data_IF_270589347721
#
_entry.id   IF_270589347721
#
_cell.length_a   1.000
_cell.length_b   1.000
_cell.length_c   1.000
_cell.angle_alpha   90.00
_cell.angle_beta   90.00
_cell.angle_gamma   90.00
#
_symmetry.space_group_name_H-M   'P 1'
#
loop_
_entity.id
_entity.type
_entity.pdbx_description
1 polymer ?
#
# COMPACT_ATOMS: atom_id res chain seq x y z
N UNK A 1 -22.57 -34.64 -14.95
CA UNK A 1 -23.27 -35.54 -13.92
C UNK A 1 -22.33 -35.95 -13.17
N UNK A 2 -20.72 -36.27 -13.88
CA UNK A 2 -19.51 -36.91 -13.27
C UNK A 2 -18.47 -35.53 -12.89
N UNK A 3 -18.39 -34.57 -13.96
CA UNK A 3 -17.88 -32.81 -13.17
C UNK A 3 -18.41 -32.71 -11.75
N UNK A 4 -19.55 -32.04 -11.72
CA UNK A 4 -20.72 -31.82 -10.72
C UNK A 4 -19.94 -32.62 -9.72
N UNK A 5 -20.04 -33.58 -9.55
CA UNK A 5 -20.26 -35.32 -8.54
C UNK A 5 -18.75 -34.73 -8.06
N UNK A 6 -18.04 -34.70 -8.87
CA UNK A 6 -16.28 -34.56 -8.50
C UNK A 6 -16.05 -33.32 -7.93
N UNK A 7 -16.42 -31.98 -8.53
CA UNK A 7 -16.44 -30.56 -7.38
C UNK A 7 -17.28 -30.89 -6.42
N UNK A 8 -18.27 -31.51 -5.98
CA UNK A 8 -19.09 -31.52 -4.62
C UNK A 8 -18.18 -32.34 -3.67
N UNK A 9 -17.46 -33.78 -4.36
CA UNK A 9 -16.50 -34.33 -3.43
C UNK A 9 -15.55 -33.44 -2.62
N UNK A 10 -14.77 -32.48 -4.05
CA UNK A 10 -13.43 -31.77 -3.80
C UNK A 10 -13.66 -31.00 -2.63
N UNK A 11 -15.27 -30.23 -2.57
CA UNK A 11 -15.60 -29.13 -2.14
C UNK A 11 -15.99 -29.72 -0.47
N UNK A 12 -16.51 -30.95 -0.31
CA UNK A 12 -16.56 -32.04 0.56
C UNK A 12 -15.52 -32.55 1.44
N UNK A 13 -14.80 -32.79 0.70
CA UNK A 13 -13.20 -33.38 1.20
C UNK A 13 -11.89 -31.81 1.47
N UNK A 14 -12.57 -30.34 1.04
CA UNK A 14 -12.14 -29.10 1.73
C UNK A 14 -11.59 -29.31 3.06
N UNK A 15 -10.41 -29.14 3.04
CA UNK A 15 -9.65 -28.78 4.72
C UNK A 15 -10.97 -27.81 5.24
N UNK A 16 -10.33 -27.50 6.45
CA UNK A 16 -11.64 -26.22 7.07
C UNK A 16 -10.67 -25.02 7.04
N UNK A 17 -11.39 -24.75 6.87
CA UNK A 17 -10.59 -22.68 6.30
C UNK A 17 -10.38 -22.59 8.06
N UNK A 18 -8.57 -22.28 7.90
CA UNK A 18 -8.50 -21.72 9.05
C UNK A 18 -7.70 -20.03 8.79
N UNK A 19 -7.74 -19.50 9.05
CA UNK A 19 -7.49 -17.88 9.45
C UNK A 19 -6.50 -17.72 10.42
N UNK A 20 -5.27 -17.51 10.02
CA UNK A 20 -4.02 -16.94 10.69
C UNK A 20 -4.33 -15.59 11.31
N UNK A 21 -4.42 -15.53 12.51
CA UNK A 21 -4.70 -14.03 13.34
C UNK A 21 -2.92 -13.59 13.61
N UNK A 22 -2.53 -12.09 13.61
CA UNK A 22 -1.62 -11.89 13.98
C UNK A 22 -1.44 -10.84 15.11
N UNK A 23 -0.31 -10.55 15.93
CA UNK A 23 -0.91 -10.30 16.62
C UNK A 23 -0.80 -8.36 16.35
N UNK A 24 -1.65 -7.23 16.70
CA UNK A 24 -1.78 -6.22 16.02
C UNK A 24 -2.07 -4.74 17.14
N UNK A 25 -2.14 -3.67 17.15
CA UNK A 25 -2.04 -2.87 17.91
C UNK A 25 -3.77 -2.44 17.51
N UNK A 26 -5.05 -2.82 17.21
CA UNK A 26 -6.09 -2.60 17.35
C UNK A 26 -6.72 -1.30 17.85
N UNK A 27 -6.07 -0.51 18.93
CA UNK A 27 -6.62 0.41 19.40
C UNK A 27 -6.17 1.32 18.77
N UNK A 28 -4.72 1.30 18.09
CA UNK A 28 -4.63 2.09 17.12
C UNK A 28 -5.06 2.69 15.92
N UNK A 29 -5.98 1.77 15.21
CA UNK A 29 -6.30 1.70 13.90
C UNK A 29 -7.43 2.31 14.59
N UNK A 30 -8.56 1.91 15.49
CA UNK A 30 -9.50 2.34 16.08
C UNK A 30 -9.98 3.75 16.15
N UNK A 31 -8.91 4.11 16.95
CA UNK A 31 -8.31 5.91 17.19
C UNK A 31 -8.57 6.59 15.56
N UNK A 32 -7.76 5.84 14.88
CA UNK A 32 -7.89 6.93 13.76
C UNK A 32 -8.86 6.89 12.94
N UNK A 33 -9.76 5.48 12.64
CA UNK A 33 -10.89 5.72 12.25
C UNK A 33 -11.96 6.54 12.65
N UNK A 34 -12.30 6.44 13.76
CA UNK A 34 -13.05 6.89 14.74
C UNK A 34 -12.77 9.17 14.46
N UNK A 35 -11.62 9.35 14.47
CA UNK A 35 -11.00 10.41 14.08
C UNK A 35 -12.17 10.89 12.70
N UNK A 36 -12.10 10.31 12.39
CA UNK A 36 -12.13 10.55 10.41
C UNK A 36 -13.82 10.40 10.52
N UNK A 37 -14.36 8.89 11.15
CA UNK A 37 -16.17 9.54 11.22
C UNK A 37 -15.98 10.51 11.96
N UNK A 38 -16.03 11.07 12.88
CA UNK A 38 -16.47 12.06 13.96
C UNK A 38 -16.59 13.65 12.71
N UNK A 39 -15.29 13.38 12.18
CA UNK A 39 -15.18 14.81 11.70
C UNK A 39 -16.14 14.67 10.07
N UNK A 40 -15.96 13.22 9.69
CA UNK A 40 -16.87 13.58 8.29
C UNK A 40 -16.26 13.80 7.05
N UNK A 41 -14.57 13.03 7.43
CA UNK A 41 -13.65 13.19 6.43
C UNK A 41 -13.70 11.32 6.01
N UNK A 42 -13.78 11.50 4.78
CA UNK A 42 -14.26 9.63 4.18
C UNK A 42 -12.60 9.60 3.73
N UNK A 43 -11.87 10.11 3.15
CA UNK A 43 -10.23 9.58 2.81
C UNK A 43 -9.24 9.80 4.15
N UNK A 44 -8.67 8.90 4.33
CA UNK A 44 -7.44 8.85 5.32
C UNK A 44 -5.94 9.11 4.55
N UNK A 45 -5.30 10.17 4.84
CA UNK A 45 -4.33 10.51 3.67
C UNK A 45 -2.84 9.45 4.22
N UNK A 46 -1.62 9.37 3.73
CA UNK A 46 -1.14 9.09 3.34
C UNK A 46 -0.25 8.66 5.10
N UNK A 47 0.11 9.46 5.91
CA UNK A 47 0.91 9.07 7.29
C UNK A 47 -0.53 8.52 7.55
N UNK A 48 -1.41 8.88 8.01
CA UNK A 48 -2.31 7.94 9.04
C UNK A 48 -2.79 6.49 8.20
N UNK A 49 -2.67 5.98 7.03
CA UNK A 49 -2.88 4.88 6.32
C UNK A 49 -1.30 4.26 6.85
N UNK A 50 -0.59 4.72 6.37
CA UNK A 50 1.04 3.88 7.29
C UNK A 50 0.76 3.67 8.50
N UNK A 51 0.23 5.01 9.67
CA UNK A 51 -0.04 4.50 10.85
C UNK A 51 -1.14 3.02 10.84
N UNK A 52 -1.56 3.06 10.66
CA UNK A 52 -2.61 1.12 9.98
C UNK A 52 -2.13 1.00 9.91
N UNK A 53 -1.23 1.05 8.96
CA UNK A 53 -0.28 -0.12 8.46
C UNK A 53 0.60 -1.19 9.08
N UNK A 54 1.51 0.49 10.19
CA UNK A 54 2.00 -0.63 10.37
C UNK A 54 1.44 -0.94 12.36
N UNK A 55 0.55 -0.36 12.47
CA UNK A 55 -0.55 -1.34 13.70
C UNK A 55 -0.75 -2.67 13.44
N UNK A 56 -0.81 -2.90 12.21
CA UNK A 56 -1.03 -4.35 11.50
C UNK A 56 0.34 -5.28 11.19
N UNK A 57 1.32 -4.45 11.32
CA UNK A 57 2.72 -5.34 11.05
C UNK A 57 3.61 -4.85 9.57
N UNK A 58 2.68 -4.06 8.91
CA UNK A 58 3.86 -3.08 7.77
C UNK A 58 4.74 -2.96 8.20
N UNK A 59 5.73 -3.04 7.26
CA UNK A 59 7.16 -2.05 7.75
C UNK A 59 6.15 -0.78 6.33
N UNK A 60 7.11 0.88 7.09
CA UNK A 60 6.78 1.78 5.77
C UNK A 60 7.93 2.14 5.62
N UNK A 61 8.71 3.61 5.19
CA UNK A 61 9.38 4.28 4.79
C UNK A 61 9.67 5.37 5.95
N UNK A 62 10.91 5.40 6.34
CA UNK A 62 11.37 6.25 7.47
C UNK A 62 10.57 7.90 6.65
N UNK A 63 10.45 8.60 7.27
CA UNK A 63 9.91 10.41 6.98
C UNK A 63 9.35 11.30 7.86
N UNK A 64 9.33 12.69 7.59
CA UNK A 64 8.50 13.63 8.02
C UNK A 64 8.34 14.92 7.20
N UNK A 65 7.79 15.57 7.95
CA UNK A 65 6.68 16.74 7.05
C UNK A 65 7.54 17.76 7.03
N UNK A 66 7.87 18.26 5.73
CA UNK A 66 8.55 19.64 6.23
C UNK A 66 7.90 20.23 5.15
N UNK A 67 7.39 21.88 5.97
CA UNK A 67 7.53 23.30 5.45
C UNK A 67 7.76 24.22 4.94
N UNK A 68 9.42 24.01 4.97
CA UNK A 68 10.50 24.61 4.25
C UNK A 68 11.32 24.47 3.80
N UNK A 69 12.19 24.85 2.73
CA UNK A 69 13.48 23.78 1.64
C UNK A 69 14.03 23.21 2.86
N UNK A 70 15.06 24.02 3.73
CA UNK A 70 15.56 24.04 4.47
C UNK A 70 15.24 22.98 5.94
N UNK A 71 13.85 23.14 6.03
CA UNK A 71 13.81 22.38 7.10
C UNK A 71 13.88 20.41 6.27
N UNK A 72 13.02 20.56 4.73
CA UNK A 72 13.21 19.76 4.28
C UNK A 72 15.01 19.01 4.13
N UNK A 73 15.87 19.21 3.77
CA UNK A 73 17.17 19.09 3.81
C UNK A 73 17.69 18.66 5.16
N UNK A 74 17.37 19.41 5.92
CA UNK A 74 18.04 18.82 7.35
C UNK A 74 17.25 17.11 7.90
N UNK A 75 15.69 17.32 7.40
CA UNK A 75 14.84 15.87 7.43
C UNK A 75 15.94 14.90 6.11
N UNK A 76 16.34 15.27 5.26
CA UNK A 76 16.97 14.32 4.03
C UNK A 76 18.43 13.81 4.59
N UNK A 77 18.83 15.07 5.36
CA UNK A 77 20.40 14.57 6.01
C UNK A 77 20.20 13.44 7.04
N UNK A 78 19.47 13.75 8.15
CA UNK A 78 19.12 12.55 9.29
C UNK A 78 18.84 11.34 8.86
N UNK A 79 17.99 11.23 7.58
CA UNK A 79 17.45 10.30 7.11
C UNK A 79 18.36 9.04 6.12
N UNK A 80 19.85 10.26 5.84
CA UNK A 80 20.22 9.45 4.74
C UNK A 80 19.89 9.35 2.74
N UNK A 81 20.84 9.89 2.03
CA UNK A 81 20.39 9.74 0.56
C UNK A 81 20.73 8.31 0.21
N UNK A 82 19.59 8.40 -0.99
CA UNK A 82 18.74 9.36 -1.85
C UNK A 82 17.06 8.91 -0.92
N UNK A 83 16.85 10.71 -1.05
CA UNK A 83 15.80 10.83 -0.35
C UNK A 83 14.31 11.21 -1.30
N UNK A 84 13.11 10.96 -1.24
CA UNK A 84 11.79 11.33 -1.88
C UNK A 84 10.65 12.22 -1.04
N UNK A 85 11.20 13.22 -1.58
CA UNK A 85 10.05 14.72 -1.58
C UNK A 85 8.23 13.87 -2.37
N UNK A 86 7.43 14.04 -1.43
CA UNK A 86 5.91 13.93 -1.72
C UNK A 86 5.67 15.63 -1.50
N UNK A 87 4.00 15.88 -2.14
CA UNK A 87 3.62 17.01 -1.47
C UNK A 87 2.47 16.55 -0.49
N UNK A 88 1.89 16.83 0.64
CA UNK A 88 1.19 17.29 1.80
C UNK A 88 -0.08 17.60 1.46
N UNK A 89 -0.58 17.33 1.12
CA UNK A 89 -2.50 17.91 0.55
C UNK A 89 -3.32 17.17 1.19
N UNK A 90 -4.48 16.99 1.91
CA UNK A 90 -5.74 16.55 1.60
C UNK A 90 -6.24 16.53 0.36
N UNK A 91 -5.97 17.35 -0.13
CA UNK A 91 -7.02 17.84 -1.63
C UNK A 91 -6.25 17.16 -2.83
N UNK A 92 -4.92 16.81 -2.88
CA UNK A 92 -3.84 16.35 -3.48
C UNK A 92 -3.80 14.79 -3.28
N UNK A 93 -4.66 13.62 -3.94
CA UNK A 93 -4.64 12.68 -4.09
C UNK A 93 -3.61 11.98 -4.90
N UNK A 94 -3.81 12.33 -5.93
CA UNK A 94 -3.02 11.94 -7.18
C UNK A 94 -1.81 13.00 -7.18
N UNK A 95 -0.97 12.39 -6.56
CA UNK A 95 0.71 13.74 -6.34
C UNK A 95 1.43 13.54 -7.47
N UNK A 96 1.52 12.34 -8.23
CA UNK A 96 2.52 12.34 -9.18
C UNK A 96 1.94 13.38 -10.80
N UNK A 97 0.68 13.14 -10.84
CA UNK A 97 -0.22 13.95 -11.48
C UNK A 97 -0.12 15.42 -11.73
N UNK A 98 0.11 15.82 -10.28
CA UNK A 98 0.50 17.41 -10.26
C UNK A 98 1.84 17.98 -10.51
N UNK A 99 2.75 16.69 -10.51
CA UNK A 99 4.63 16.90 -10.75
C UNK A 99 4.74 16.92 -8.52
N UNK A 100 3.96 16.08 -7.50
CA UNK A 100 4.08 16.39 -6.66
C UNK A 100 4.97 15.40 -5.99
N UNK A 101 5.43 14.59 -6.78
CA UNK A 101 6.92 14.00 -6.36
C UNK A 101 8.09 13.65 -6.72
N UNK A 102 9.03 13.71 -6.36
CA UNK A 102 10.38 13.82 -6.54
C UNK A 102 10.89 12.92 -5.93
N UNK A 103 11.20 12.08 -6.90
CA UNK A 103 12.39 10.53 -6.36
C UNK A 103 14.24 10.51 -6.82
N UNK A 104 14.89 10.52 -5.94
CA UNK A 104 16.34 10.03 -6.33
C UNK A 104 17.00 11.18 -5.85
N UNK A 105 16.59 12.15 -4.72
CA UNK A 105 17.51 13.10 -4.48
C UNK A 105 18.74 12.53 -3.46
N UNK A 106 19.81 13.15 -4.32
CA UNK A 106 21.07 12.74 -3.61
C UNK A 106 22.01 13.83 -2.64
N UNK A 107 21.54 15.05 -2.52
CA UNK A 107 21.76 15.64 -1.48
C UNK A 107 20.96 16.77 -1.03
N UNK A 108 21.46 17.54 -0.29
CA UNK A 108 20.59 18.90 0.14
C UNK A 108 20.17 20.36 -0.73
N UNK A 109 21.23 20.09 -2.05
CA UNK A 109 21.18 21.30 -2.76
C UNK A 109 19.51 20.75 -3.63
N UNK A 110 19.71 19.19 -4.44
CA UNK A 110 18.66 18.82 -5.22
C UNK A 110 17.50 18.59 -4.31
N UNK A 111 17.11 18.40 -2.91
CA UNK A 111 16.08 18.55 -1.89
C UNK A 111 15.74 19.66 -1.94
N UNK A 112 16.60 20.86 -1.75
CA UNK A 112 15.80 22.52 -1.89
C UNK A 112 15.43 22.76 -2.61
N UNK A 113 16.33 22.37 -3.98
CA UNK A 113 15.31 23.07 -5.86
C UNK A 113 13.93 22.42 -6.03
N UNK A 114 13.85 21.02 -5.36
CA UNK A 114 13.26 20.18 -5.76
C UNK A 114 11.71 20.90 -4.90
N UNK A 115 11.53 20.92 -3.72
CA UNK A 115 10.75 21.72 -2.57
C UNK A 115 10.27 23.04 -3.15
N UNK A 116 11.42 23.78 -3.83
CA UNK A 116 10.80 24.96 -4.03
C UNK A 116 10.34 24.92 -5.43
N UNK A 117 10.60 24.22 -6.33
CA UNK A 117 10.21 24.22 -7.77
C UNK A 117 8.71 23.32 -7.27
N UNK A 118 7.94 22.52 -6.71
CA UNK A 118 7.06 22.23 -6.04
C UNK A 118 6.30 23.01 -5.67
N UNK A 119 6.43 23.50 -4.65
CA UNK A 119 5.52 24.89 -4.03
C UNK A 119 5.51 25.89 -4.71
N UNK A 120 6.29 26.15 -5.54
CA UNK A 120 6.03 27.18 -7.11
C UNK A 120 5.18 26.60 -8.12
N UNK A 121 5.35 25.23 -8.25
CA UNK A 121 4.42 24.92 -9.52
C UNK A 121 3.08 24.67 -8.99
N UNK A 122 2.54 23.92 -7.84
CA UNK A 122 1.60 23.23 -7.72
C UNK A 122 0.65 24.36 -7.25
N UNK A 123 0.38 25.07 -6.27
CA UNK A 123 -0.17 25.86 -6.05
C UNK A 123 -1.05 26.65 -7.77
N UNK A 124 -0.43 26.91 -8.23
CA UNK A 124 -0.62 27.28 -9.86
C UNK A 124 -1.25 26.45 -10.62
N UNK A 125 -1.27 25.39 -10.51
CA UNK A 125 -2.06 23.97 -11.31
C UNK A 125 -3.33 23.92 -10.53
N UNK A 126 -3.15 24.01 -8.93
CA UNK A 126 -4.51 23.45 -8.12
C UNK A 126 -4.48 25.10 -7.19
N UNK A 127 -4.78 26.12 -7.28
CA UNK A 127 -4.92 27.36 -6.41
C UNK A 127 -6.08 27.17 -5.32
N UNK A 128 -6.97 26.22 -5.45
CA UNK A 128 -7.51 25.72 -4.26
C UNK A 128 -7.34 25.00 -3.10
N UNK A 129 -6.33 23.74 -3.46
CA UNK A 129 -5.94 22.94 -2.83
C UNK A 129 -5.13 23.02 -1.71
N UNK A 130 -5.30 23.04 -0.17
CA UNK A 130 -4.87 23.53 0.62
C UNK A 130 -3.61 22.59 0.65
N UNK A 131 -2.33 23.26 0.79
CA UNK A 131 -1.06 22.13 1.14
C UNK A 131 -0.45 22.78 2.01
N UNK A 132 -0.20 21.64 2.89
CA UNK A 132 0.26 21.74 4.01
C UNK A 132 1.75 21.54 4.42
N UNK A 133 2.41 20.82 3.50
CA UNK A 133 3.53 20.85 3.47
C UNK A 133 4.19 19.84 1.92
N UNK A 134 5.79 19.62 2.44
CA UNK A 134 5.87 18.12 1.52
C UNK A 134 6.74 17.01 2.97
N UNK A 135 6.47 16.08 2.74
CA UNK A 135 6.56 14.50 3.19
C UNK A 135 8.11 14.52 2.26
N UNK A 136 9.68 14.51 3.09
CA UNK A 136 10.52 13.67 3.00
C UNK A 136 10.68 12.49 3.61
N UNK A 137 10.84 11.43 2.68
CA UNK A 137 10.94 9.93 3.04
C UNK A 137 12.05 9.33 2.52
N UNK A 138 12.51 8.27 3.44
CA UNK A 138 13.58 7.70 2.19
C UNK A 138 13.41 7.15 1.32
N UNK A 139 14.64 6.88 0.42
CA UNK A 139 14.04 6.33 -1.11
C UNK A 139 14.11 4.71 -0.45
N UNK A 140 13.06 3.81 -0.91
CA UNK A 140 12.68 2.26 -1.07
C UNK A 140 14.06 1.35 -1.69
N UNK A 141 14.82 0.37 -1.30
CA UNK A 141 15.93 0.30 -2.35
C UNK A 141 14.76 -0.94 -3.45
N UNK A 142 15.82 -1.43 -4.39
CA UNK A 142 15.46 -2.26 -5.71
C UNK A 142 14.33 -3.28 -4.69
N UNK A 143 13.43 -3.79 -5.53
CA UNK A 143 12.83 -5.09 -5.59
C UNK A 143 11.40 -5.27 -6.33
N UNK A 144 10.79 -6.36 -6.57
CA UNK A 144 9.72 -6.08 -7.30
C UNK A 144 8.60 -5.37 -6.91
N UNK A 145 7.55 -4.50 -7.07
CA UNK A 145 6.64 -4.01 -6.92
C UNK A 145 5.76 -4.57 -6.92
N UNK A 146 4.53 -4.74 -6.21
CA UNK A 146 3.46 -5.50 -5.97
C UNK A 146 2.44 -4.14 -5.40
N UNK A 147 1.01 -4.78 -5.84
CA UNK A 147 -0.10 -4.30 -5.52
C UNK A 147 -0.83 -5.10 -4.56
N UNK A 148 -1.48 -4.28 -2.71
CA UNK A 148 -2.01 -5.21 -2.33
C UNK A 148 -3.22 -4.70 -2.13
N UNK A 149 -4.42 -4.81 -2.23
CA UNK A 149 -5.65 -3.71 -2.43
C UNK A 149 -7.08 -4.89 -1.24
N UNK A 150 -8.33 -3.83 -0.92
CA UNK A 150 -9.16 -4.26 -0.94
C UNK A 150 -10.33 -3.18 -1.52
N UNK A 151 -11.49 -3.72 -1.79
CA UNK A 151 -12.78 -2.81 -1.97
C UNK A 151 -13.68 -3.86 -1.59
N UNK A 152 -14.73 -2.63 -0.70
CA UNK A 152 -15.79 -3.86 0.04
C UNK A 152 -16.67 -3.60 -1.40
N UNK A 153 -17.25 -4.40 -1.47
CA UNK A 153 -18.13 -4.64 -2.26
C UNK A 153 -19.33 -5.11 -1.42
N UNK A 154 -21.07 -4.37 -1.59
CA UNK A 154 -22.25 -4.09 -1.21
C UNK A 154 -22.96 -5.27 -0.48
N UNK A 155 -22.66 -6.71 -1.45
CA UNK A 155 -23.22 -7.83 -0.78
C UNK A 155 -22.25 -8.68 -0.81
N UNK A 156 -21.13 -9.00 -1.06
CA UNK A 156 -19.81 -10.09 -0.58
C UNK A 156 -19.20 -9.22 0.24
N UNK A 157 -19.14 -8.05 1.03
CA UNK A 157 -18.03 -7.39 2.04
C UNK A 157 -16.76 -7.15 1.25
N UNK A 158 -15.35 -7.67 2.04
CA UNK A 158 -14.11 -7.04 1.83
C UNK A 158 -13.68 -8.09 0.44
N UNK A 159 -13.34 -7.33 -0.93
CA UNK A 159 -13.07 -8.21 -1.78
C UNK A 159 -11.40 -7.71 -2.26
N UNK A 160 -10.51 -8.89 -1.67
CA UNK A 160 -9.29 -8.48 -1.60
C UNK A 160 -8.84 -8.54 -3.00
N UNK A 161 -7.70 -7.76 -3.20
CA UNK A 161 -6.70 -7.78 -4.19
C UNK A 161 -5.62 -8.10 -4.50
N UNK A 162 -5.06 -8.67 -5.36
CA UNK A 162 -3.63 -8.46 -5.66
C UNK A 162 -3.13 -8.63 -7.17
N UNK A 163 -1.88 -7.45 -7.14
CA UNK A 163 -1.53 -7.38 -8.71
C UNK A 163 0.02 -6.96 -8.68
N UNK A 164 0.27 -7.15 -9.59
CA UNK A 164 1.90 -7.02 -10.30
C UNK A 164 1.57 -5.14 -9.97
N UNK A 165 2.74 -4.43 -9.58
CA UNK A 165 2.72 -2.61 -9.51
C UNK A 165 3.48 -2.40 -10.42
N UNK A 166 4.12 -1.09 -10.46
CA UNK A 166 4.54 -0.57 -11.76
C UNK A 166 3.51 -0.02 -12.64
N UNK A 167 4.15 0.44 -14.00
CA UNK A 167 3.40 1.26 -15.46
C UNK A 167 2.80 0.17 -15.92
N UNK A 168 3.16 -1.20 -15.82
CA UNK A 168 2.76 -2.69 -16.48
C UNK A 168 1.31 -3.11 -16.61
N UNK A 169 0.77 -2.37 -14.93
CA UNK A 169 -0.49 -2.72 -14.60
C UNK A 169 -1.80 -2.01 -15.19
N UNK A 170 -1.70 -0.95 -15.68
CA UNK A 170 -2.58 -0.16 -15.71
C UNK A 170 -3.10 -0.77 -17.24
N UNK A 171 -1.64 -1.38 -17.73
CA UNK A 171 -1.63 -2.11 -19.02
C UNK A 171 -2.42 -3.62 -19.52
N UNK A 172 -2.13 -4.45 -18.45
CA UNK A 172 -2.31 -5.87 -18.45
C UNK A 172 -3.45 -6.10 -17.67
N UNK A 173 -3.83 -5.21 -16.60
CA UNK A 173 -4.93 -5.75 -16.00
C UNK A 173 -4.90 -7.02 -15.50
N UNK A 174 -3.77 -7.14 -14.60
CA UNK A 174 -3.76 -8.77 -14.14
C UNK A 174 -3.54 -8.60 -12.80
N UNK A 175 -4.51 -8.71 -12.98
CA UNK A 175 -5.28 -8.96 -10.65
C UNK A 175 -5.96 -9.84 -10.74
N UNK A 176 -6.02 -10.32 -9.50
CA UNK A 176 -6.28 -11.70 -8.71
C UNK A 176 -7.03 -11.30 -7.93
N UNK A 177 -8.10 -11.67 -6.88
CA UNK A 177 -9.43 -11.44 -6.32
C UNK A 177 -9.96 -12.88 -5.49
N UNK A 178 -9.70 -12.58 -4.35
CA UNK A 178 -10.79 -13.44 -3.45
C UNK A 178 -11.06 -12.46 -2.28
N UNK A 179 -12.28 -13.02 -1.68
CA UNK A 179 -12.99 -12.91 -0.85
C UNK A 179 -12.21 -12.73 0.66
N UNK A 180 -12.09 -12.31 1.93
CA UNK A 180 -11.61 -11.66 3.07
C UNK A 180 -12.67 -12.17 4.31
N UNK A 181 -12.38 -13.35 5.15
CA UNK A 181 -11.06 -13.24 5.40
C UNK A 181 -10.03 -14.30 4.38
N UNK A 182 -8.82 -14.25 4.40
CA UNK A 182 -7.89 -15.11 3.94
C UNK A 182 -6.99 -16.04 4.55
N UNK A 183 -7.19 -17.57 3.90
CA UNK A 183 -6.36 -18.37 4.55
C UNK A 183 -4.58 -17.88 4.00
N UNK A 184 -4.14 -18.79 4.31
CA UNK A 184 -2.45 -18.74 3.44
C UNK A 184 -2.42 -19.31 2.63
N UNK A 185 -3.08 -20.63 1.94
CA UNK A 185 -3.48 -21.12 0.66
C UNK A 185 -4.30 -19.99 -0.16
N UNK A 186 -4.95 -19.20 0.57
CA UNK A 186 -5.75 -18.32 -0.24
C UNK A 186 -4.93 -17.61 -0.84
N UNK A 187 -4.17 -16.74 0.20
CA UNK A 187 -3.40 -16.17 -0.21
C UNK A 187 -2.11 -16.29 -1.18
N UNK A 188 -1.76 -17.50 -1.07
CA UNK A 188 -0.27 -17.68 -2.25
C UNK A 188 -1.26 -18.36 -3.60
N UNK A 189 -2.50 -18.96 -3.35
CA UNK A 189 -3.64 -18.77 -4.42
C UNK A 189 -3.78 -17.49 -5.49
N UNK A 190 -3.99 -16.28 -4.90
CA UNK A 190 -4.20 -14.71 -5.43
C UNK A 190 -2.97 -14.72 -6.57
N UNK A 191 -1.45 -15.27 -5.61
CA UNK A 191 -0.19 -14.68 -6.33
C UNK A 191 -0.28 -15.79 -7.73
N UNK A 192 -0.59 -17.08 -7.58
CA UNK A 192 -0.74 -18.00 -8.55
C UNK A 192 -1.34 -17.57 -9.89
N UNK A 193 -2.83 -17.03 -9.35
CA UNK A 193 -3.61 -16.87 -10.71
C UNK A 193 -3.67 -15.43 -11.12
N UNK A 194 -2.19 -14.51 -10.96
CA UNK A 194 -1.49 -13.37 -12.30
C UNK A 194 -1.00 -14.37 -13.08
N UNK A 195 -0.92 -13.81 -14.48
CA UNK A 195 -0.82 -13.87 -14.91
C UNK A 195 1.36 -14.12 -14.61
N UNK A 196 1.88 -12.64 -14.11
CA UNK A 196 2.90 -12.50 -13.81
C UNK A 196 3.54 -13.30 -12.83
N UNK A 197 3.03 -14.46 -12.49
CA UNK A 197 3.31 -15.06 -11.41
C UNK A 197 4.66 -15.60 -11.49
N UNK A 198 5.05 -15.75 -12.46
CA UNK A 198 6.52 -16.21 -13.36
C UNK A 198 7.71 -15.07 -12.84
N UNK A 199 7.26 -13.88 -12.99
CA UNK A 199 8.13 -12.90 -12.77
C UNK A 199 8.61 -12.78 -11.40
N UNK A 200 7.58 -12.92 -10.18
CA UNK A 200 7.51 -13.04 -9.31
C UNK A 200 8.79 -14.47 -8.78
N UNK A 201 8.55 -15.53 -9.34
CA UNK A 201 9.95 -16.37 -8.81
C UNK A 201 11.34 -16.08 -9.76
N UNK A 202 11.16 -15.32 -10.12
CA UNK A 202 12.17 -14.46 -11.22
C UNK A 202 12.84 -15.19 -12.37
N UNK A 203 13.65 -14.54 -13.37
CA UNK A 203 13.73 -14.66 -14.85
C UNK A 203 15.04 -14.61 -15.34
N UNK A 204 15.35 -15.62 -15.75
CA UNK A 204 16.89 -15.49 -16.76
C UNK A 204 18.21 -14.76 -15.55
N UNK A 205 18.11 -15.32 -14.36
CA UNK A 205 19.36 -14.57 -13.62
C UNK A 205 18.75 -13.89 -12.86
N UNK A 206 17.87 -12.96 -12.50
CA UNK A 206 17.45 -12.65 -11.43
C UNK A 206 16.54 -13.42 -10.43
N UNK A 207 16.97 -13.55 -8.82
CA UNK A 207 16.64 -14.30 -7.74
C UNK A 207 14.84 -13.96 -7.60
N UNK A 208 13.90 -14.36 -7.64
CA UNK A 208 12.65 -14.22 -7.23
C UNK A 208 12.90 -13.02 -5.94
N UNK A 209 11.24 -13.00 -6.00
CA UNK A 209 10.73 -12.64 -4.58
C UNK A 209 10.42 -13.32 -3.27
N UNK A 210 10.21 -12.84 -1.82
CA UNK A 210 9.63 -13.82 -1.32
C UNK A 210 8.11 -13.78 -1.14
N UNK A 211 8.07 -14.66 -1.57
CA UNK A 211 6.45 -15.19 -1.85
C UNK A 211 5.57 -15.23 -0.91
N UNK A 212 6.16 -16.13 0.27
CA UNK A 212 5.27 -15.97 1.93
C UNK A 212 5.28 -14.74 2.31
N UNK A 213 5.92 -13.91 2.11
CA UNK A 213 6.34 -12.33 2.28
C UNK A 213 5.05 -11.53 2.22
N UNK A 214 4.71 -11.60 0.90
CA UNK A 214 2.90 -11.47 -0.11
C UNK A 214 2.02 -12.03 0.62
N UNK A 215 2.25 -13.01 0.80
CA UNK A 215 1.01 -13.76 0.97
C UNK A 215 1.30 -13.80 2.79
N UNK A 216 1.47 -13.10 3.32
CA UNK A 216 1.19 -12.78 4.84
C UNK A 216 1.36 -11.33 4.37
N UNK A 217 1.75 -10.50 3.89
CA UNK A 217 0.70 -9.04 3.79
C UNK A 217 -0.43 -9.04 3.25
N UNK A 218 -1.20 -10.46 2.29
CA UNK A 218 -2.48 -10.14 2.03
C UNK A 218 -2.99 -10.99 3.57
N UNK A 219 -2.77 -11.66 4.35
CA UNK A 219 -3.12 -11.97 5.59
C UNK A 219 -3.38 -11.21 6.42
N UNK A 220 -2.53 -10.25 6.42
CA UNK A 220 -2.45 -8.83 7.56
C UNK A 220 -3.56 -8.10 7.08
N UNK A 221 -3.65 -7.76 5.74
CA UNK A 221 -4.43 -6.82 5.49
C UNK A 221 -5.84 -7.57 5.53
N UNK A 222 -5.99 -8.36 5.22
CA UNK A 222 -7.69 -9.48 5.38
C UNK A 222 -7.91 -9.40 6.57
N UNK A 223 -7.43 -9.33 7.76
CA UNK A 223 -7.58 -9.06 8.95
C UNK A 223 -7.74 -7.83 9.29
N UNK A 224 -7.16 -6.66 9.08
CA UNK A 224 -7.56 -5.53 9.09
C UNK A 224 -8.97 -4.93 8.54
N UNK A 225 -9.23 -5.28 7.48
CA UNK A 225 -10.10 -4.97 6.50
C UNK A 225 -11.61 -6.04 7.35
N UNK A 226 -11.58 -7.14 7.86
CA UNK A 226 -12.42 -8.13 8.30
C UNK A 226 -12.96 -6.97 9.56
N UNK A 227 -11.54 -6.84 10.63
CA UNK A 227 -11.84 -6.20 11.74
C UNK A 227 -12.58 -4.81 12.04
N UNK A 228 -12.27 -4.13 10.62
CA UNK A 228 -12.62 -2.94 10.61
C UNK A 228 -13.27 -2.39 9.91
N UNK A 229 -15.36 -3.01 9.54
CA UNK A 229 -15.82 -2.66 8.41
C UNK A 229 -16.05 -1.64 7.77
N UNK A 230 -15.80 -0.10 8.31
CA UNK A 230 -15.89 0.94 8.13
C UNK A 230 -14.58 1.33 6.72
N UNK A 231 -13.98 0.53 6.94
CA UNK A 231 -12.50 0.67 5.59
C UNK A 231 -13.25 0.15 4.24
N UNK A 232 -13.68 1.23 3.67
CA UNK A 232 -14.17 0.51 2.15
C UNK A 232 -13.24 0.03 1.05
N UNK A 233 -11.97 1.08 1.39
CA UNK A 233 -10.90 1.17 0.22
C UNK A 233 -9.50 1.03 0.93
N UNK A 234 -9.10 -0.05 0.45
CA UNK A 234 -7.25 -0.07 0.80
C UNK A 234 -6.61 -0.05 -0.11
N UNK A 235 -5.52 0.89 -0.37
CA UNK A 235 -4.74 0.38 -1.26
C UNK A 235 -3.09 0.50 -0.97
N UNK A 236 -2.17 -0.66 -0.87
CA UNK A 236 -1.19 -0.29 -1.00
C UNK A 236 -0.45 -0.56 -2.60
N UNK A 237 0.11 0.64 -2.73
CA UNK A 237 0.72 0.79 -4.14
C UNK A 237 1.78 1.97 -4.32
N UNK A 238 3.22 1.52 -4.26
CA UNK A 238 3.16 0.17 -4.24
C UNK A 238 3.88 -0.59 -3.08
N UNK A 239 3.66 -1.87 -2.71
CA UNK A 239 4.29 -2.76 -1.86
C UNK A 239 5.72 -3.19 -2.54
N UNK A 240 6.58 -3.07 -2.04
CA UNK A 240 8.24 -3.57 -2.37
C UNK A 240 8.52 -4.47 -2.13
N UNK A 241 8.83 -5.89 -2.61
CA UNK A 241 9.19 -6.94 -1.93
C UNK A 241 10.49 -7.49 -3.04
N UNK A 242 11.87 -7.79 -2.48
CA UNK A 242 13.00 -8.48 -2.39
C UNK A 242 12.98 -9.97 -2.15
N UNK A 243 14.09 -10.43 -2.60
CA UNK A 243 14.25 -11.80 -2.16
C UNK A 243 14.10 -12.55 -0.66
N UNK A 244 14.49 -13.58 -0.35
CA UNK A 244 13.99 -14.32 1.11
C UNK A 244 14.94 -13.34 2.19
N UNK A 245 14.88 -13.15 3.09
CA UNK A 245 16.00 -12.24 4.12
C UNK A 245 15.37 -11.07 3.97
N UNK A 246 15.03 -10.33 2.73
CA UNK A 246 14.60 -8.92 2.57
C UNK A 246 13.18 -8.69 3.07
N UNK A 247 13.10 -7.36 3.86
CA UNK A 247 12.24 -7.07 4.37
C UNK A 247 10.89 -6.17 3.35
N UNK A 248 9.72 -6.75 3.14
CA UNK A 248 8.82 -6.13 2.24
C UNK A 248 8.57 -4.25 3.50
N UNK A 249 8.43 -3.07 1.91
CA UNK A 249 7.92 -2.40 2.67
C UNK A 249 6.31 -1.65 1.81
N UNK A 250 5.57 -1.11 2.45
CA UNK A 250 4.65 -0.58 2.23
C UNK A 250 4.84 1.27 1.80
N UNK A 251 5.22 1.24 0.71
CA UNK A 251 5.77 2.55 0.38
C UNK A 251 4.70 3.60 -0.13
N UNK A 252 3.69 3.34 -0.15
CA UNK A 252 2.39 4.24 -0.40
C UNK A 252 1.24 4.00 0.19
N UNK A 253 -0.08 4.23 0.51
CA UNK A 253 -0.99 3.71 0.91
C UNK A 253 -1.83 4.36 1.09
N UNK A 254 -3.22 4.02 0.64
CA UNK A 254 -4.43 5.21 0.67
C UNK A 254 -6.02 4.32 1.33
N UNK A 255 -6.22 4.68 2.07
CA UNK A 255 -7.55 4.22 2.53
C UNK A 255 -8.91 5.38 2.81
N UNK A 256 -10.57 4.81 2.43
CA UNK A 256 -11.58 5.31 2.56
C UNK A 256 -12.51 4.17 3.94
N UNK A 257 -13.17 5.40 4.64
CA UNK A 257 -14.01 4.72 5.74
C UNK A 257 -15.27 5.50 5.31
N UNK A 258 -16.16 5.00 6.20
CA UNK A 258 -17.69 5.37 5.46
C UNK A 258 -18.32 4.42 7.17
N UNK A 259 -19.23 5.32 7.45
CA UNK A 259 -20.17 5.07 8.59
C UNK A 259 -20.77 3.33 8.29
N UNK A 260 -20.72 2.44 9.30
CA UNK A 260 -21.62 1.52 8.69
C UNK A 260 -22.86 1.12 9.55
#
# INVERSE_FOLDING_TARGET
>A
AIKVMADYVRWRARPKRVVKLFPVNRRKVETIVEKHLRHGIREIGETESKEILEAYGFITPGGSIATTAEQAANIAQQLGYPVVLKIWSPDILHKSDVGGVRVSLNNAREVMDAFDLMMYRIPKKLPDADILGVLVEEMCKSGKEVILGMNRDPHFGPLMMFGMGGTMVEVLKDVSFYLAPLTAEEAKQMLINTKTYRILEGMRGEEGVNIDAIAEGLQRLSQLVTEFPQIQELDINPYIVGPEGTTPIAVDARMSVEKT
#
